data_IF_465692915187
#
_entry.id   IF_465692915187
#
_cell.length_a   1.000
_cell.length_b   1.000
_cell.length_c   1.000
_cell.angle_alpha   90.00
_cell.angle_beta   90.00
_cell.angle_gamma   90.00
#
_symmetry.space_group_name_H-M   'P 1'
#
loop_
_entity.id
_entity.type
_entity.pdbx_description
1 polymer ?
2 polymer ?
#
loop_
_entity_poly.entity_id
_entity_poly.type
_entity_poly.pdbx_seq_one_letter_code
_entity_poly.pdbx_strand_id
2 'polyribonucleotide' 'GGGCCAGGUAGCUCAGUUGGUAGAGCACUGGACUGAAAAUCCAGGUGUCGGCGGUUCGAUUCCGCCCCUGGCCCACC' ?
#
# COMPACT_ATOMS: atom_id res chain seq x y z
N UNK A 1 -4.81 6.38 -31.69
CA UNK A 1 -5.91 7.14 -32.24
C UNK A 1 -6.05 8.48 -31.52
N UNK A 2 -5.54 8.54 -30.29
CA UNK A 2 -5.60 9.74 -29.48
C UNK A 2 -4.88 10.91 -30.16
N UNK A 3 -3.75 10.61 -30.78
CA UNK A 3 -2.98 11.63 -31.49
C UNK A 3 -3.69 12.12 -32.73
N UNK A 4 -4.46 11.23 -33.36
CA UNK A 4 -5.24 11.60 -34.54
C UNK A 4 -6.39 12.52 -34.16
N UNK A 5 -7.09 12.17 -33.09
CA UNK A 5 -8.19 12.99 -32.60
C UNK A 5 -7.68 14.35 -32.12
N UNK A 6 -6.53 14.34 -31.46
CA UNK A 6 -5.89 15.58 -31.03
C UNK A 6 -5.46 16.40 -32.24
N UNK A 7 -5.12 15.72 -33.33
CA UNK A 7 -4.77 16.38 -34.58
C UNK A 7 -5.99 17.07 -35.18
N UNK A 8 -7.12 16.37 -35.16
CA UNK A 8 -8.37 16.90 -35.71
C UNK A 8 -8.90 18.07 -34.89
N UNK A 9 -8.81 17.96 -33.58
CA UNK A 9 -9.37 18.97 -32.68
C UNK A 9 -8.43 20.16 -32.49
N UNK A 10 -7.25 20.08 -33.10
CA UNK A 10 -6.27 21.14 -32.99
C UNK A 10 -5.79 21.29 -31.55
N UNK A 11 -5.70 20.17 -30.85
CA UNK A 11 -5.26 20.18 -29.46
C UNK A 11 -3.91 19.50 -29.31
N UNK A 12 -3.39 19.50 -28.08
CA UNK A 12 -2.16 18.80 -27.77
C UNK A 12 -2.32 18.02 -26.48
N UNK A 13 -2.22 16.70 -26.55
CA UNK A 13 -2.35 15.86 -25.37
C UNK A 13 -1.02 15.23 -25.01
N UNK A 14 -0.82 14.96 -23.72
CA UNK A 14 0.43 14.35 -23.26
C UNK A 14 0.19 13.36 -22.12
N UNK A 15 0.90 12.24 -22.14
CA UNK A 15 0.92 11.35 -20.98
C UNK A 15 1.70 12.04 -19.86
N UNK A 16 1.15 12.05 -18.65
CA UNK A 16 1.67 12.91 -17.60
C UNK A 16 1.80 12.23 -16.23
N UNK A 17 2.82 12.62 -15.48
CA UNK A 17 2.96 12.23 -14.08
C UNK A 17 3.61 10.88 -13.83
N UNK A 18 3.17 10.26 -12.73
CA UNK A 18 3.72 8.98 -12.29
C UNK A 18 3.75 7.93 -13.38
N UNK A 19 2.72 7.92 -14.21
CA UNK A 19 2.65 6.99 -15.34
C UNK A 19 3.94 7.06 -16.15
N UNK A 20 4.31 8.27 -16.57
CA UNK A 20 5.53 8.48 -17.32
C UNK A 20 6.72 7.88 -16.60
N UNK A 21 6.80 8.14 -15.29
CA UNK A 21 7.86 7.58 -14.46
C UNK A 21 7.87 6.06 -14.59
N UNK A 22 6.69 5.46 -14.37
CA UNK A 22 6.56 4.01 -14.46
C UNK A 22 6.93 3.51 -15.85
N UNK A 23 6.69 4.33 -16.86
CA UNK A 23 7.06 3.96 -18.22
C UNK A 23 8.57 3.92 -18.34
N UNK A 24 9.24 4.92 -17.76
CA UNK A 24 10.69 4.98 -17.85
C UNK A 24 11.32 3.98 -16.87
N UNK A 25 10.56 3.63 -15.84
CA UNK A 25 10.99 2.60 -14.90
C UNK A 25 10.65 1.22 -15.42
N UNK A 26 9.94 1.18 -16.54
CA UNK A 26 9.61 -0.08 -17.21
C UNK A 26 8.32 -0.71 -16.70
N UNK A 27 7.88 -0.31 -15.51
CA UNK A 27 6.66 -0.85 -14.92
C UNK A 27 5.44 -0.51 -15.75
N UNK A 28 4.66 -1.53 -16.12
CA UNK A 28 3.44 -1.33 -16.89
C UNK A 28 2.24 -1.09 -15.98
N UNK A 29 1.44 -0.08 -16.31
CA UNK A 29 0.25 0.27 -15.55
C UNK A 29 -0.97 0.34 -16.45
N UNK A 30 -2.13 0.00 -15.92
CA UNK A 30 -3.37 0.08 -16.69
C UNK A 30 -4.09 1.40 -16.43
N UNK A 31 -3.49 2.25 -15.60
CA UNK A 31 -4.03 3.57 -15.31
C UNK A 31 -3.20 4.65 -16.01
N UNK A 32 -3.79 5.33 -16.98
CA UNK A 32 -3.08 6.37 -17.73
C UNK A 32 -3.69 7.74 -17.50
N UNK A 33 -2.82 8.72 -17.22
CA UNK A 33 -3.25 10.09 -16.99
C UNK A 33 -2.78 11.01 -18.11
N UNK A 34 -3.74 11.67 -18.76
CA UNK A 34 -3.47 12.59 -19.85
C UNK A 34 -3.67 14.04 -19.42
N UNK A 35 -2.85 14.93 -19.97
CA UNK A 35 -3.04 16.36 -19.82
C UNK A 35 -3.22 16.98 -21.20
N UNK A 36 -4.33 17.71 -21.36
CA UNK A 36 -4.70 18.26 -22.65
C UNK A 36 -4.68 19.78 -22.66
N UNK A 37 -4.04 20.36 -23.67
CA UNK A 37 -4.11 21.79 -23.90
C UNK A 37 -5.33 22.08 -24.77
N UNK A 38 -6.26 22.84 -24.21
CA UNK A 38 -7.59 22.95 -24.80
C UNK A 38 -8.54 22.08 -24.01
N UNK A 39 -9.72 21.83 -24.57
CA UNK A 39 -10.74 21.09 -23.84
C UNK A 39 -10.49 19.59 -23.84
N UNK A 40 -10.31 19.03 -22.64
CA UNK A 40 -10.05 17.60 -22.48
C UNK A 40 -11.34 16.78 -22.51
N UNK A 41 -12.44 17.41 -22.12
CA UNK A 41 -13.74 16.74 -22.06
C UNK A 41 -14.17 16.27 -23.44
N UNK A 42 -13.99 17.12 -24.44
CA UNK A 42 -14.39 16.77 -25.80
C UNK A 42 -13.51 15.66 -26.36
N UNK A 43 -12.23 15.71 -26.04
CA UNK A 43 -11.28 14.67 -26.45
C UNK A 43 -11.70 13.33 -25.86
N UNK A 44 -12.03 13.32 -24.58
CA UNK A 44 -12.46 12.10 -23.91
C UNK A 44 -13.77 11.58 -24.48
N UNK A 45 -14.71 12.48 -24.75
CA UNK A 45 -16.01 12.11 -25.31
C UNK A 45 -15.86 11.48 -26.69
N UNK A 46 -15.07 12.11 -27.54
CA UNK A 46 -14.87 11.63 -28.90
C UNK A 46 -14.14 10.29 -28.90
N UNK A 47 -13.09 10.20 -28.10
CA UNK A 47 -12.30 8.99 -28.00
C UNK A 47 -13.15 7.83 -27.48
N UNK A 48 -14.02 8.12 -26.53
CA UNK A 48 -14.92 7.11 -25.99
C UNK A 48 -15.96 6.71 -27.01
N UNK A 49 -16.35 7.65 -27.85
CA UNK A 49 -17.37 7.40 -28.88
C UNK A 49 -16.84 6.53 -30.00
N UNK A 50 -15.61 6.80 -30.43
CA UNK A 50 -14.99 6.04 -31.51
C UNK A 50 -14.75 4.57 -31.12
N UNK A 51 -14.32 4.36 -29.88
CA UNK A 51 -14.08 3.01 -29.39
C UNK A 51 -15.37 2.36 -28.90
N UNK A 52 -16.46 3.13 -28.96
CA UNK A 52 -17.77 2.62 -28.61
C UNK A 52 -17.91 2.19 -27.16
N UNK A 53 -17.49 3.06 -26.25
CA UNK A 53 -17.58 2.77 -24.82
C UNK A 53 -18.21 3.92 -24.06
N UNK A 54 -18.63 3.65 -22.83
CA UNK A 54 -19.20 4.68 -21.97
C UNK A 54 -18.16 5.72 -21.56
N UNK A 55 -18.64 6.89 -21.16
CA UNK A 55 -17.76 7.96 -20.72
C UNK A 55 -18.31 8.60 -19.44
N UNK A 56 -17.41 9.02 -18.56
CA UNK A 56 -17.80 9.62 -17.29
C UNK A 56 -17.20 11.02 -17.17
N UNK A 57 -17.95 12.02 -17.61
CA UNK A 57 -17.55 13.44 -17.64
C UNK A 57 -17.60 14.12 -16.27
N UNK A 58 -16.67 15.05 -16.08
CA UNK A 58 -16.61 15.90 -14.90
C UNK A 58 -16.25 17.33 -15.33
N UNK A 59 -17.26 18.10 -15.78
CA UNK A 59 -17.11 19.45 -16.33
C UNK A 59 -16.58 20.46 -15.32
N UNK A 60 -17.04 20.35 -14.08
CA UNK A 60 -16.63 21.28 -13.02
C UNK A 60 -15.14 21.16 -12.75
N UNK A 61 -14.63 19.94 -12.75
CA UNK A 61 -13.20 19.71 -12.60
C UNK A 61 -12.48 19.96 -13.93
N UNK A 62 -13.18 19.70 -15.02
CA UNK A 62 -12.59 19.82 -16.35
C UNK A 62 -11.86 18.56 -16.75
N UNK A 63 -12.27 17.44 -16.17
CA UNK A 63 -11.65 16.15 -16.47
C UNK A 63 -12.70 15.12 -16.83
N UNK A 64 -12.29 14.01 -17.44
CA UNK A 64 -13.21 12.93 -17.76
C UNK A 64 -12.53 11.57 -17.73
N UNK A 65 -13.29 10.54 -17.36
CA UNK A 65 -12.73 9.19 -17.24
C UNK A 65 -13.41 8.22 -18.20
N UNK A 66 -12.62 7.33 -18.79
CA UNK A 66 -13.18 6.31 -19.68
C UNK A 66 -12.34 5.03 -19.61
N UNK A 67 -12.98 3.88 -19.77
CA UNK A 67 -12.30 2.60 -19.65
C UNK A 67 -12.31 1.81 -20.95
N UNK A 68 -11.13 1.61 -21.53
CA UNK A 68 -11.00 0.82 -22.75
C UNK A 68 -10.23 -0.47 -22.46
N UNK A 69 -10.92 -1.60 -22.50
CA UNK A 69 -10.32 -2.87 -22.14
C UNK A 69 -9.89 -2.86 -20.69
N UNK A 70 -8.63 -3.18 -20.44
CA UNK A 70 -8.08 -3.12 -19.10
C UNK A 70 -7.54 -1.73 -18.78
N UNK A 71 -7.49 -0.87 -19.79
CA UNK A 71 -6.96 0.48 -19.63
C UNK A 71 -7.95 1.43 -18.98
N UNK A 72 -7.52 2.06 -17.91
CA UNK A 72 -8.31 3.10 -17.25
C UNK A 72 -7.73 4.46 -17.59
N UNK A 73 -8.45 5.24 -18.39
CA UNK A 73 -7.95 6.50 -18.90
C UNK A 73 -8.59 7.70 -18.21
N UNK A 74 -7.75 8.66 -17.83
CA UNK A 74 -8.23 9.92 -17.27
C UNK A 74 -7.68 11.10 -18.05
N UNK A 75 -8.56 11.83 -18.72
CA UNK A 75 -8.16 13.02 -19.47
C UNK A 75 -8.41 14.28 -18.65
N UNK A 76 -7.36 15.06 -18.44
CA UNK A 76 -7.45 16.26 -17.61
C UNK A 76 -6.97 17.51 -18.33
N UNK A 77 -7.77 18.57 -18.29
CA UNK A 77 -7.40 19.85 -18.90
C UNK A 77 -6.24 20.47 -18.14
N UNK A 78 -5.27 21.02 -18.88
CA UNK A 78 -4.10 21.65 -18.28
C UNK A 78 -4.49 22.86 -17.42
N UNK A 79 -3.98 22.89 -16.19
CA UNK A 79 -4.30 23.97 -15.25
C UNK A 79 -3.05 24.46 -14.52
N UNK A 80 -3.01 25.75 -14.23
CA UNK A 80 -1.85 26.38 -13.60
C UNK A 80 -1.88 26.26 -12.08
N UNK A 81 -3.02 25.88 -11.52
CA UNK A 81 -3.16 25.75 -10.07
C UNK A 81 -3.81 24.44 -9.67
N UNK A 82 -3.74 24.13 -8.37
CA UNK A 82 -4.38 22.94 -7.83
C UNK A 82 -5.90 23.05 -7.89
N UNK A 93 -7.42 32.35 -18.50
CA UNK A 93 -6.32 32.16 -19.43
C UNK A 93 -5.97 30.67 -19.57
N UNK A 94 -5.68 30.24 -20.81
CA UNK A 94 -5.27 28.85 -21.05
C UNK A 94 -3.90 28.54 -20.44
N UNK A 95 -3.79 27.41 -19.76
CA UNK A 95 -2.53 27.03 -19.13
C UNK A 95 -1.69 26.17 -20.06
N UNK A 96 -0.42 26.52 -20.21
CA UNK A 96 0.52 25.73 -20.98
C UNK A 96 0.84 24.44 -20.24
N UNK A 97 1.35 23.44 -20.96
CA UNK A 97 1.75 22.18 -20.36
C UNK A 97 2.77 22.40 -19.25
N UNK A 98 3.71 23.29 -19.50
CA UNK A 98 4.76 23.61 -18.54
C UNK A 98 4.18 24.08 -17.21
N UNK A 99 3.14 24.91 -17.29
CA UNK A 99 2.46 25.40 -16.10
C UNK A 99 1.74 24.28 -15.36
N UNK A 100 1.25 23.29 -16.12
CA UNK A 100 0.55 22.16 -15.52
C UNK A 100 1.54 21.23 -14.84
N UNK A 101 2.77 21.20 -15.35
CA UNK A 101 3.83 20.36 -14.81
C UNK A 101 4.52 20.98 -13.60
N UNK A 102 4.56 22.31 -13.55
CA UNK A 102 5.31 23.02 -12.52
C UNK A 102 4.60 22.99 -11.17
N UNK A 103 3.33 22.63 -11.17
CA UNK A 103 2.52 22.61 -9.95
C UNK A 103 2.61 21.28 -9.22
N UNK A 104 3.40 20.36 -9.78
CA UNK A 104 3.45 18.99 -9.27
C UNK A 104 4.49 18.83 -8.17
N UNK A 105 4.60 17.62 -7.63
CA UNK A 105 5.42 17.42 -6.42
C UNK A 105 6.91 17.30 -6.74
N UNK A 106 7.30 16.19 -7.36
CA UNK A 106 8.71 15.88 -7.54
C UNK A 106 9.11 15.84 -9.01
N UNK A 107 10.41 16.02 -9.26
CA UNK A 107 10.96 16.08 -10.61
C UNK A 107 10.65 14.84 -11.46
N UNK A 108 10.76 13.66 -10.86
CA UNK A 108 10.48 12.42 -11.57
C UNK A 108 8.99 12.32 -11.90
N UNK A 109 8.18 13.07 -11.16
CA UNK A 109 6.74 13.08 -11.37
C UNK A 109 6.26 14.26 -12.22
N UNK A 110 7.20 15.11 -12.62
CA UNK A 110 6.88 16.34 -13.33
C UNK A 110 7.02 16.24 -14.84
N UNK A 111 7.37 15.06 -15.35
CA UNK A 111 7.65 14.90 -16.77
C UNK A 111 6.41 14.58 -17.61
N UNK A 112 6.59 14.52 -18.93
CA UNK A 112 5.48 14.24 -19.85
C UNK A 112 5.97 13.61 -21.16
N UNK A 113 5.09 12.85 -21.81
CA UNK A 113 5.42 12.23 -23.09
C UNK A 113 4.34 12.53 -24.13
N UNK A 114 4.72 13.18 -25.22
CA UNK A 114 3.77 13.64 -26.23
C UNK A 114 3.10 12.51 -26.99
N UNK A 115 1.77 12.54 -27.05
CA UNK A 115 1.03 11.58 -27.86
C UNK A 115 0.66 12.19 -29.22
N UNK A 116 1.10 13.43 -29.44
CA UNK A 116 0.88 14.09 -30.72
C UNK A 116 1.70 13.43 -31.82
N UNK A 117 1.08 13.23 -32.98
CA UNK A 117 1.61 12.35 -34.03
C UNK A 117 3.01 12.70 -34.53
N UNK A 118 3.32 13.99 -34.64
CA UNK A 118 4.60 14.39 -35.24
C UNK A 118 5.77 14.21 -34.26
N UNK A 119 5.57 14.61 -33.01
CA UNK A 119 6.62 14.50 -31.99
C UNK A 119 6.46 13.23 -31.15
N UNK A 120 5.53 12.36 -31.56
CA UNK A 120 5.21 11.14 -30.82
C UNK A 120 6.48 10.35 -30.48
N UNK A 121 6.62 10.01 -29.21
CA UNK A 121 7.78 9.30 -28.73
C UNK A 121 8.84 10.21 -28.13
N UNK A 122 8.44 11.44 -27.81
CA UNK A 122 9.36 12.42 -27.23
C UNK A 122 9.07 12.68 -25.76
N UNK A 123 10.10 12.61 -24.93
CA UNK A 123 9.97 12.89 -23.51
C UNK A 123 10.11 14.38 -23.25
N UNK A 124 9.10 14.97 -22.62
CA UNK A 124 9.16 16.39 -22.28
C UNK A 124 9.52 16.58 -20.82
N UNK A 125 10.74 17.05 -20.58
CA UNK A 125 11.24 17.25 -19.22
C UNK A 125 11.83 18.65 -19.05
N UNK A 126 11.14 19.49 -18.30
CA UNK A 126 11.59 20.86 -18.04
C UNK A 126 12.59 20.96 -16.90
N UNK A 127 12.29 20.25 -15.81
CA UNK A 127 12.99 20.44 -14.55
C UNK A 127 14.12 19.43 -14.33
N UNK A 128 14.38 18.59 -15.32
CA UNK A 128 15.43 17.59 -15.21
C UNK A 128 15.04 16.43 -14.32
N UNK A 129 13.81 15.94 -14.50
CA UNK A 129 13.33 14.80 -13.76
C UNK A 129 13.94 13.50 -14.29
N UNK A 130 14.38 13.54 -15.53
CA UNK A 130 15.04 12.41 -16.16
C UNK A 130 16.37 12.12 -15.47
N UNK A 131 17.11 13.17 -15.17
CA UNK A 131 18.40 13.06 -14.48
C UNK A 131 18.21 12.52 -13.07
N UNK A 132 17.18 13.01 -12.39
CA UNK A 132 16.92 12.60 -11.01
C UNK A 132 16.39 11.17 -10.96
N UNK A 133 15.74 10.75 -12.03
CA UNK A 133 15.32 9.36 -12.18
C UNK A 133 16.54 8.50 -12.46
N UNK A 134 17.50 9.08 -13.15
CA UNK A 134 18.75 8.41 -13.49
C UNK A 134 19.69 8.35 -12.29
N UNK A 135 19.68 9.39 -11.47
CA UNK A 135 20.56 9.47 -10.30
C UNK A 135 19.91 8.95 -9.03
N UNK A 136 18.70 8.41 -9.16
CA UNK A 136 17.94 7.86 -8.03
C UNK A 136 17.68 8.92 -6.95
N UNK A 137 17.17 10.08 -7.37
CA UNK A 137 16.99 11.19 -6.44
C UNK A 137 15.54 11.68 -6.37
N UNK A 138 14.98 11.74 -5.16
CA UNK A 138 13.68 12.36 -4.96
C UNK A 138 13.87 13.84 -4.66
N UNK A 139 13.39 14.69 -5.56
CA UNK A 139 13.66 16.12 -5.48
C UNK A 139 12.41 16.95 -5.78
N UNK A 140 12.12 17.90 -4.89
CA UNK A 140 10.97 18.78 -5.07
C UNK A 140 11.26 19.83 -6.14
N UNK A 141 10.20 20.35 -6.74
CA UNK A 141 10.34 21.31 -7.85
C UNK A 141 10.69 22.71 -7.35
N UNK A 142 10.12 23.09 -6.21
CA UNK A 142 10.35 24.42 -5.64
C UNK A 142 10.37 24.35 -4.11
N UNK A 143 11.10 25.28 -3.47
CA UNK A 143 11.24 25.30 -2.00
C UNK A 143 9.92 25.35 -1.24
N UNK A 144 8.88 25.84 -1.89
CA UNK A 144 7.56 25.99 -1.27
C UNK A 144 6.71 24.73 -1.37
N UNK A 145 7.29 23.67 -1.92
CA UNK A 145 6.54 22.44 -2.24
C UNK A 145 5.81 21.81 -1.06
N UNK A 146 6.54 21.51 0.02
CA UNK A 146 5.93 20.84 1.17
C UNK A 146 5.00 21.77 1.93
N UNK A 147 5.18 23.08 1.75
CA UNK A 147 4.28 24.06 2.37
C UNK A 147 2.90 23.98 1.72
N UNK A 148 2.89 23.89 0.39
CA UNK A 148 1.65 23.80 -0.37
C UNK A 148 0.84 22.58 0.02
N UNK A 149 1.47 21.41 -0.05
CA UNK A 149 0.80 20.15 0.28
C UNK A 149 1.66 19.32 1.23
N UNK A 150 1.45 19.47 2.54
CA UNK A 150 2.17 18.72 3.57
C UNK A 150 2.12 17.20 3.35
N UNK A 151 1.03 16.71 2.77
CA UNK A 151 0.87 15.30 2.49
C UNK A 151 2.05 14.75 1.69
N UNK A 152 2.56 15.57 0.78
CA UNK A 152 3.70 15.22 -0.06
C UNK A 152 4.86 14.65 0.74
N UNK A 153 5.04 15.17 1.96
CA UNK A 153 6.06 14.67 2.87
C UNK A 153 6.01 13.16 2.90
N UNK A 154 4.88 12.61 3.38
CA UNK A 154 4.70 11.17 3.41
C UNK A 154 5.00 10.58 2.03
N UNK A 155 4.37 11.15 1.01
CA UNK A 155 4.54 10.69 -0.36
C UNK A 155 6.02 10.58 -0.70
N UNK A 156 6.77 11.64 -0.37
CA UNK A 156 8.19 11.67 -0.67
C UNK A 156 8.83 10.42 -0.11
N UNK A 157 8.65 10.22 1.20
CA UNK A 157 9.26 9.10 1.88
C UNK A 157 8.79 7.81 1.22
N UNK A 158 7.49 7.76 0.94
CA UNK A 158 6.90 6.59 0.32
C UNK A 158 7.63 6.25 -0.96
N UNK A 159 7.82 7.26 -1.81
CA UNK A 159 8.51 7.04 -3.07
C UNK A 159 9.93 6.61 -2.81
N UNK A 160 10.57 7.30 -1.87
CA UNK A 160 11.96 7.00 -1.51
C UNK A 160 12.05 5.58 -0.97
N UNK A 161 10.93 5.07 -0.47
CA UNK A 161 10.86 3.70 -0.01
C UNK A 161 10.79 2.71 -1.16
N UNK A 162 9.94 3.01 -2.15
CA UNK A 162 9.67 2.04 -3.20
C UNK A 162 10.77 1.96 -4.25
N UNK A 163 11.20 3.11 -4.73
CA UNK A 163 12.16 3.17 -5.83
C UNK A 163 13.60 3.11 -5.34
N UNK A 164 13.76 3.06 -4.02
CA UNK A 164 15.08 3.10 -3.40
C UNK A 164 15.86 4.33 -3.83
N UNK A 165 15.19 5.48 -3.81
CA UNK A 165 15.82 6.75 -4.16
C UNK A 165 16.26 7.48 -2.91
N UNK A 166 16.88 8.64 -3.09
CA UNK A 166 17.32 9.46 -1.96
C UNK A 166 16.89 10.90 -2.10
N UNK A 167 16.44 11.50 -1.01
CA UNK A 167 16.10 12.92 -1.00
C UNK A 167 17.34 13.76 -1.19
N UNK A 168 17.25 14.78 -2.04
CA UNK A 168 18.35 15.73 -2.18
C UNK A 168 18.47 16.55 -0.90
N UNK A 169 19.64 17.13 -0.67
CA UNK A 169 19.88 17.90 0.54
C UNK A 169 18.90 19.06 0.66
N UNK A 170 18.63 19.71 -0.48
CA UNK A 170 17.59 20.72 -0.57
C UNK A 170 16.27 20.16 -0.05
N UNK A 171 15.77 19.15 -0.76
CA UNK A 171 14.50 18.49 -0.43
C UNK A 171 14.46 17.98 1.01
N UNK A 172 15.60 17.48 1.50
CA UNK A 172 15.66 16.99 2.88
C UNK A 172 15.47 18.12 3.87
N UNK A 173 16.22 19.20 3.69
CA UNK A 173 16.09 20.37 4.55
C UNK A 173 14.68 20.94 4.51
N UNK A 174 14.10 21.00 3.32
CA UNK A 174 12.75 21.52 3.14
C UNK A 174 11.72 20.65 3.83
N UNK A 175 11.91 19.34 3.76
CA UNK A 175 10.99 18.40 4.40
C UNK A 175 11.06 18.55 5.91
N UNK A 176 12.29 18.57 6.44
CA UNK A 176 12.51 18.71 7.87
C UNK A 176 11.93 20.02 8.39
N UNK A 177 12.10 21.08 7.59
CA UNK A 177 11.55 22.38 7.93
C UNK A 177 10.03 22.33 7.96
N UNK A 178 9.46 21.65 6.97
CA UNK A 178 8.01 21.51 6.88
C UNK A 178 7.44 20.79 8.10
N UNK A 179 8.08 19.70 8.50
CA UNK A 179 7.62 18.93 9.65
C UNK A 179 7.82 19.73 10.95
N UNK A 180 8.94 20.43 11.03
CA UNK A 180 9.27 21.20 12.23
C UNK A 180 8.30 22.37 12.43
N UNK A 181 7.67 22.81 11.34
CA UNK A 181 6.66 23.86 11.43
C UNK A 181 5.29 23.28 11.76
N UNK A 182 5.26 21.95 11.92
CA UNK A 182 4.03 21.27 12.29
C UNK A 182 2.95 21.34 11.24
N UNK A 183 3.37 21.34 9.97
CA UNK A 183 2.43 21.40 8.85
C UNK A 183 1.68 20.08 8.71
N UNK A 184 2.21 19.03 9.32
CA UNK A 184 1.63 17.69 9.21
C UNK A 184 0.30 17.60 9.92
N UNK A 185 0.14 18.37 11.00
CA UNK A 185 -1.10 18.37 11.77
C UNK A 185 -2.19 19.20 11.08
N UNK A 186 -1.79 20.34 10.51
CA UNK A 186 -2.74 21.23 9.85
C UNK A 186 -3.31 20.63 8.58
N UNK A 187 -2.55 19.72 7.97
CA UNK A 187 -2.99 19.05 6.75
C UNK A 187 -4.24 18.22 7.01
N UNK A 188 -5.09 18.04 5.98
CA UNK A 188 -6.30 17.24 6.12
C UNK A 188 -6.01 15.81 6.58
N UNK A 189 -6.76 15.36 7.58
CA UNK A 189 -6.55 14.04 8.19
C UNK A 189 -6.73 12.91 7.18
N UNK A 190 -7.80 12.98 6.40
CA UNK A 190 -8.13 11.95 5.44
C UNK A 190 -7.04 11.71 4.41
N UNK A 191 -6.43 12.79 3.92
CA UNK A 191 -5.35 12.70 2.96
C UNK A 191 -4.16 11.94 3.53
N UNK A 192 -3.82 12.26 4.78
CA UNK A 192 -2.70 11.62 5.45
C UNK A 192 -2.98 10.14 5.67
N UNK A 193 -4.15 9.85 6.24
CA UNK A 193 -4.54 8.47 6.51
C UNK A 193 -4.50 7.64 5.23
N UNK A 194 -5.05 8.20 4.16
CA UNK A 194 -5.08 7.49 2.87
C UNK A 194 -3.68 7.32 2.30
N UNK A 195 -2.81 8.29 2.57
CA UNK A 195 -1.43 8.22 2.13
C UNK A 195 -0.71 7.06 2.82
N UNK A 196 -0.98 6.91 4.11
CA UNK A 196 -0.42 5.80 4.89
C UNK A 196 -1.00 4.47 4.39
N UNK A 197 -2.28 4.49 4.02
CA UNK A 197 -2.93 3.31 3.46
C UNK A 197 -2.23 2.90 2.16
N UNK A 198 -1.84 3.89 1.37
CA UNK A 198 -1.08 3.62 0.15
C UNK A 198 0.31 3.08 0.50
N UNK A 199 0.87 3.60 1.59
CA UNK A 199 2.21 3.22 2.02
C UNK A 199 2.29 1.76 2.42
N UNK A 200 1.34 1.31 3.23
CA UNK A 200 1.40 -0.06 3.77
C UNK A 200 1.11 -1.13 2.71
N UNK A 201 0.71 -0.70 1.52
CA UNK A 201 0.45 -1.62 0.43
C UNK A 201 1.69 -1.82 -0.44
N UNK A 202 2.76 -1.11 -0.09
CA UNK A 202 4.06 -1.30 -0.75
C UNK A 202 4.77 -2.50 -0.15
N UNK A 203 5.58 -3.17 -0.96
CA UNK A 203 6.37 -4.30 -0.48
C UNK A 203 7.62 -3.82 0.26
N UNK A 204 8.05 -2.61 -0.09
CA UNK A 204 9.20 -1.97 0.56
C UNK A 204 8.76 -1.07 1.69
N UNK A 205 7.49 -1.17 2.06
CA UNK A 205 6.86 -0.35 3.11
C UNK A 205 7.66 -0.30 4.42
N UNK A 206 8.43 -1.33 4.70
CA UNK A 206 9.29 -1.33 5.88
C UNK A 206 10.30 -0.18 5.82
N UNK A 207 10.93 -0.02 4.66
CA UNK A 207 11.87 1.08 4.45
C UNK A 207 11.17 2.42 4.59
N UNK A 208 9.91 2.47 4.15
CA UNK A 208 9.09 3.66 4.29
C UNK A 208 8.86 3.95 5.77
N UNK A 209 8.79 2.90 6.58
CA UNK A 209 8.65 3.05 8.03
C UNK A 209 9.97 3.49 8.65
N UNK A 210 11.07 3.15 8.01
CA UNK A 210 12.38 3.61 8.44
C UNK A 210 12.52 5.10 8.16
N UNK A 211 11.93 5.55 7.05
CA UNK A 211 11.94 6.96 6.71
C UNK A 211 10.94 7.73 7.57
N UNK A 212 9.88 7.05 8.00
CA UNK A 212 8.92 7.63 8.92
C UNK A 212 9.54 7.78 10.31
N UNK A 213 10.45 6.86 10.62
CA UNK A 213 11.18 6.91 11.88
C UNK A 213 12.20 8.03 11.85
N UNK A 214 12.93 8.12 10.74
CA UNK A 214 14.00 9.11 10.59
C UNK A 214 13.49 10.54 10.70
N UNK A 215 12.41 10.83 9.99
CA UNK A 215 11.84 12.18 9.97
C UNK A 215 10.69 12.35 10.97
N UNK A 216 10.41 11.29 11.72
CA UNK A 216 9.48 11.32 12.85
C UNK A 216 8.09 11.89 12.51
N UNK A 217 7.53 11.44 11.40
CA UNK A 217 6.21 11.91 10.96
C UNK A 217 5.07 11.22 11.70
N UNK A 218 5.31 9.98 12.15
CA UNK A 218 4.28 9.19 12.81
C UNK A 218 3.94 9.75 14.19
N UNK A 219 4.92 10.39 14.82
CA UNK A 219 4.71 11.06 16.10
C UNK A 219 3.74 12.22 15.94
N UNK A 220 3.82 12.88 14.79
CA UNK A 220 2.95 14.01 14.50
C UNK A 220 1.55 13.54 14.09
N UNK A 221 1.50 12.53 13.22
CA UNK A 221 0.21 12.02 12.76
C UNK A 221 -0.55 11.26 13.84
N UNK A 222 0.11 10.27 14.45
CA UNK A 222 -0.52 9.44 15.47
C UNK A 222 -0.27 9.98 16.86
N UNK A 223 -1.33 10.11 17.66
CA UNK A 223 -1.22 10.61 19.02
C UNK A 223 -0.80 9.53 20.00
N UNK A 224 0.33 9.75 20.68
CA UNK A 224 0.81 8.82 21.68
C UNK A 224 1.85 7.85 21.17
N UNK A 225 2.11 7.91 19.86
CA UNK A 225 3.06 7.00 19.23
C UNK A 225 4.51 7.42 19.46
N UNK A 226 5.35 6.46 19.81
CA UNK A 226 6.78 6.71 20.01
C UNK A 226 7.61 5.56 19.47
N UNK A 227 8.88 5.82 19.19
CA UNK A 227 9.77 4.82 18.62
C UNK A 227 10.77 4.26 19.63
N UNK A 228 10.75 2.95 19.81
CA UNK A 228 11.77 2.26 20.59
C UNK A 228 12.43 1.18 19.74
N UNK A 229 13.41 0.49 20.31
CA UNK A 229 14.16 -0.51 19.57
C UNK A 229 13.41 -1.85 19.46
N UNK A 230 12.66 -2.17 20.51
CA UNK A 230 11.93 -3.43 20.57
C UNK A 230 10.91 -3.57 19.43
N UNK A 231 10.17 -2.49 19.19
CA UNK A 231 9.17 -2.47 18.13
C UNK A 231 9.84 -2.62 16.76
N UNK A 232 10.99 -1.98 16.60
CA UNK A 232 11.74 -2.03 15.35
C UNK A 232 12.23 -3.44 15.05
N UNK A 233 12.89 -4.06 16.04
CA UNK A 233 13.37 -5.42 15.91
C UNK A 233 12.20 -6.38 15.68
N UNK A 234 11.06 -6.06 16.27
CA UNK A 234 9.84 -6.83 16.06
C UNK A 234 9.39 -6.70 14.60
N UNK A 235 9.59 -5.52 14.04
CA UNK A 235 9.25 -5.26 12.64
C UNK A 235 10.15 -6.06 11.70
N UNK A 236 11.42 -6.18 12.07
CA UNK A 236 12.36 -6.95 11.25
C UNK A 236 12.10 -8.45 11.36
N UNK A 237 11.80 -8.91 12.57
CA UNK A 237 11.42 -10.31 12.77
C UNK A 237 10.17 -10.62 11.95
N UNK A 238 9.22 -9.69 11.97
CA UNK A 238 8.02 -9.79 11.17
C UNK A 238 8.35 -9.79 9.68
N UNK A 239 9.41 -9.07 9.32
CA UNK A 239 9.88 -9.05 7.93
C UNK A 239 10.34 -10.44 7.50
N UNK A 240 11.17 -11.06 8.33
CA UNK A 240 11.66 -12.41 8.03
C UNK A 240 10.50 -13.42 7.96
N UNK A 241 9.61 -13.36 8.96
CA UNK A 241 8.44 -14.23 9.01
C UNK A 241 7.59 -14.07 7.75
N UNK A 242 7.34 -12.83 7.36
CA UNK A 242 6.59 -12.53 6.15
C UNK A 242 7.28 -13.10 4.91
N UNK A 243 8.60 -12.98 4.86
CA UNK A 243 9.38 -13.53 3.75
C UNK A 243 9.18 -15.04 3.62
N UNK A 244 9.41 -15.76 4.71
CA UNK A 244 9.29 -17.22 4.70
C UNK A 244 7.87 -17.69 4.40
N UNK A 245 6.90 -17.06 5.05
CA UNK A 245 5.49 -17.39 4.87
C UNK A 245 5.03 -17.15 3.44
N UNK A 246 5.43 -16.02 2.87
CA UNK A 246 5.10 -15.69 1.49
C UNK A 246 5.98 -16.46 0.53
N UNK A 247 6.95 -17.19 1.07
CA UNK A 247 7.78 -18.06 0.25
C UNK A 247 7.13 -19.43 0.07
N UNK A 248 7.01 -20.18 1.17
CA UNK A 248 6.46 -21.53 1.08
C UNK A 248 4.94 -21.57 0.95
N UNK A 249 4.27 -20.78 1.77
CA UNK A 249 2.81 -20.82 1.89
C UNK A 249 2.08 -19.84 0.97
N UNK A 250 2.83 -19.27 0.01
CA UNK A 250 2.40 -18.10 -0.76
C UNK A 250 0.97 -18.14 -1.31
N UNK A 251 0.42 -19.32 -1.52
CA UNK A 251 -0.97 -19.44 -1.92
C UNK A 251 -1.92 -18.88 -0.85
N UNK A 252 -1.45 -18.82 0.39
CA UNK A 252 -2.26 -18.38 1.53
C UNK A 252 -2.11 -16.89 1.87
N UNK A 253 -1.38 -16.15 1.02
CA UNK A 253 -1.04 -14.76 1.30
C UNK A 253 -2.24 -13.87 1.65
N UNK A 254 -2.03 -13.00 2.65
CA UNK A 254 -2.96 -11.93 2.98
C UNK A 254 -2.18 -10.63 3.00
N UNK A 255 -2.83 -9.54 3.40
CA UNK A 255 -2.14 -8.25 3.42
C UNK A 255 -1.18 -8.15 4.61
N UNK A 256 0.09 -7.99 4.30
CA UNK A 256 1.15 -7.99 5.30
C UNK A 256 1.35 -6.66 6.02
N UNK A 257 1.13 -5.56 5.31
CA UNK A 257 1.37 -4.24 5.86
C UNK A 257 0.61 -3.96 7.14
N UNK A 258 -0.60 -4.50 7.22
CA UNK A 258 -1.44 -4.31 8.39
C UNK A 258 -0.81 -4.93 9.64
N UNK A 259 -0.03 -5.99 9.43
CA UNK A 259 0.69 -6.61 10.54
C UNK A 259 1.73 -5.63 11.09
N UNK A 260 2.48 -5.01 10.20
CA UNK A 260 3.45 -3.98 10.58
C UNK A 260 2.74 -2.86 11.33
N UNK A 261 1.57 -2.47 10.83
CA UNK A 261 0.78 -1.44 11.47
C UNK A 261 0.36 -1.84 12.88
N UNK A 262 0.07 -3.13 13.08
CA UNK A 262 -0.31 -3.64 14.39
C UNK A 262 0.89 -3.62 15.34
N UNK A 263 2.06 -3.95 14.80
CA UNK A 263 3.29 -3.95 15.59
C UNK A 263 3.62 -2.52 16.04
N UNK A 264 3.38 -1.56 15.16
CA UNK A 264 3.62 -0.15 15.48
C UNK A 264 2.71 0.33 16.60
N UNK A 265 1.46 -0.09 16.58
CA UNK A 265 0.47 0.34 17.56
C UNK A 265 0.35 -0.62 18.74
N UNK A 266 1.23 -1.62 18.78
CA UNK A 266 1.19 -2.66 19.80
C UNK A 266 1.22 -2.12 21.22
N UNK A 267 2.22 -1.30 21.54
CA UNK A 267 2.37 -0.76 22.88
C UNK A 267 1.50 0.47 23.12
N UNK A 268 0.78 0.91 22.09
CA UNK A 268 -0.11 2.04 22.19
C UNK A 268 -1.38 1.69 22.98
N UNK A 269 -2.05 2.72 23.50
CA UNK A 269 -3.31 2.52 24.22
C UNK A 269 -4.38 1.95 23.30
N UNK A 270 -5.33 1.22 23.88
CA UNK A 270 -6.37 0.59 23.10
C UNK A 270 -7.37 1.59 22.54
N UNK A 271 -7.55 2.70 23.25
CA UNK A 271 -8.48 3.74 22.83
C UNK A 271 -8.02 4.41 21.54
N UNK A 272 -6.80 4.92 21.56
CA UNK A 272 -6.20 5.58 20.40
C UNK A 272 -5.96 4.56 19.28
N UNK A 273 -5.81 3.30 19.66
CA UNK A 273 -5.64 2.23 18.70
C UNK A 273 -6.90 1.96 17.91
N UNK A 274 -8.01 1.79 18.63
CA UNK A 274 -9.31 1.60 18.00
C UNK A 274 -9.71 2.84 17.21
N UNK A 275 -9.31 4.00 17.71
CA UNK A 275 -9.55 5.26 17.01
C UNK A 275 -8.78 5.29 15.69
N UNK A 276 -7.54 4.84 15.73
CA UNK A 276 -6.69 4.83 14.54
C UNK A 276 -7.20 3.84 13.50
N UNK A 277 -7.53 2.64 13.94
CA UNK A 277 -8.08 1.63 13.04
C UNK A 277 -9.45 2.06 12.52
N UNK A 278 -10.12 2.93 13.28
CA UNK A 278 -11.39 3.49 12.86
C UNK A 278 -11.19 4.47 11.71
N UNK A 279 -10.22 5.37 11.87
CA UNK A 279 -9.94 6.36 10.85
C UNK A 279 -9.27 5.75 9.62
N UNK A 280 -8.61 4.62 9.81
CA UNK A 280 -7.88 3.95 8.73
C UNK A 280 -8.78 3.04 7.89
N UNK A 281 -9.98 2.77 8.40
CA UNK A 281 -10.91 1.84 7.76
C UNK A 281 -10.27 0.49 7.48
N UNK A 282 -9.62 -0.07 8.50
CA UNK A 282 -8.93 -1.34 8.38
C UNK A 282 -9.91 -2.49 8.16
N UNK A 283 -9.44 -3.58 7.54
CA UNK A 283 -10.27 -4.77 7.35
C UNK A 283 -10.75 -5.38 8.67
N UNK A 284 -11.79 -6.19 8.62
CA UNK A 284 -12.38 -6.78 9.81
C UNK A 284 -11.40 -7.70 10.54
N UNK A 285 -10.72 -8.55 9.79
CA UNK A 285 -9.78 -9.51 10.35
C UNK A 285 -8.60 -8.80 11.04
N UNK A 286 -8.32 -7.59 10.60
CA UNK A 286 -7.27 -6.78 11.22
C UNK A 286 -7.72 -6.32 12.60
N UNK A 287 -8.95 -5.86 12.70
CA UNK A 287 -9.52 -5.45 13.98
C UNK A 287 -9.61 -6.64 14.94
N UNK A 288 -10.03 -7.79 14.40
CA UNK A 288 -10.09 -9.01 15.19
C UNK A 288 -8.71 -9.37 15.72
N UNK A 289 -7.71 -9.32 14.85
CA UNK A 289 -6.33 -9.65 15.20
C UNK A 289 -5.78 -8.72 16.27
N UNK A 290 -6.07 -7.43 16.13
CA UNK A 290 -5.61 -6.43 17.09
C UNK A 290 -6.26 -6.62 18.46
N UNK A 291 -7.59 -6.70 18.46
CA UNK A 291 -8.36 -6.87 19.69
C UNK A 291 -7.98 -8.17 20.38
N UNK A 292 -7.58 -9.17 19.60
CA UNK A 292 -7.12 -10.43 20.15
C UNK A 292 -5.69 -10.31 20.68
N UNK A 293 -4.92 -9.40 20.08
CA UNK A 293 -3.52 -9.22 20.43
C UNK A 293 -3.35 -8.44 21.74
N UNK A 294 -4.20 -7.45 21.94
CA UNK A 294 -4.08 -6.56 23.09
C UNK A 294 -4.23 -7.29 24.43
N UNK A 295 -5.01 -8.36 24.44
CA UNK A 295 -5.29 -9.06 25.70
C UNK A 295 -5.03 -10.57 25.63
N UNK A 296 -5.81 -11.27 24.80
CA UNK A 296 -5.78 -12.73 24.75
C UNK A 296 -4.45 -13.32 24.30
N UNK A 297 -3.62 -12.50 23.64
CA UNK A 297 -2.37 -12.96 23.07
C UNK A 297 -1.41 -13.53 24.11
N UNK A 298 -1.29 -12.84 25.24
CA UNK A 298 -0.40 -13.27 26.30
C UNK A 298 -0.77 -14.64 26.84
N UNK A 299 -2.02 -14.77 27.28
CA UNK A 299 -2.53 -16.03 27.80
C UNK A 299 -2.45 -17.15 26.78
N UNK A 300 -2.68 -16.80 25.51
CA UNK A 300 -2.56 -17.76 24.43
C UNK A 300 -1.13 -18.27 24.32
N UNK A 301 -0.17 -17.35 24.42
CA UNK A 301 1.25 -17.71 24.41
C UNK A 301 1.56 -18.65 25.57
N UNK A 302 1.07 -18.30 26.75
CA UNK A 302 1.26 -19.14 27.93
C UNK A 302 0.71 -20.54 27.70
N UNK A 303 -0.44 -20.62 27.04
CA UNK A 303 -1.07 -21.90 26.74
C UNK A 303 -0.25 -22.71 25.74
N UNK A 304 0.30 -22.04 24.74
CA UNK A 304 1.13 -22.69 23.73
C UNK A 304 2.44 -23.18 24.34
N UNK A 305 2.88 -22.50 25.40
CA UNK A 305 4.08 -22.93 26.13
C UNK A 305 3.80 -24.18 26.93
N UNK A 306 2.57 -24.29 27.44
CA UNK A 306 2.16 -25.46 28.22
C UNK A 306 1.82 -26.64 27.34
N UNK A 307 1.78 -26.41 26.03
CA UNK A 307 1.38 -27.44 25.08
C UNK A 307 2.39 -28.59 25.04
N UNK A 308 1.88 -29.80 25.25
CA UNK A 308 2.71 -31.01 25.17
C UNK A 308 2.27 -31.86 23.98
N UNK A 309 1.04 -32.35 24.03
CA UNK A 309 0.47 -33.11 22.93
C UNK A 309 0.17 -32.18 21.75
N UNK A 310 0.17 -32.74 20.55
CA UNK A 310 -0.04 -31.95 19.34
C UNK A 310 -1.50 -31.51 19.17
N UNK A 311 -2.41 -32.26 19.77
CA UNK A 311 -3.84 -31.99 19.63
C UNK A 311 -4.23 -30.71 20.37
N UNK A 312 -3.60 -30.47 21.52
CA UNK A 312 -3.83 -29.24 22.25
C UNK A 312 -3.36 -28.05 21.42
N UNK A 313 -2.24 -28.24 20.72
CA UNK A 313 -1.73 -27.23 19.81
C UNK A 313 -2.76 -26.96 18.71
N UNK A 314 -3.29 -28.03 18.13
CA UNK A 314 -4.34 -27.94 17.11
C UNK A 314 -5.53 -27.13 17.62
N UNK A 315 -5.93 -27.39 18.86
CA UNK A 315 -7.07 -26.71 19.47
C UNK A 315 -6.77 -25.22 19.69
N UNK A 316 -5.55 -24.92 20.09
CA UNK A 316 -5.17 -23.55 20.40
C UNK A 316 -4.72 -22.76 19.17
N UNK A 317 -4.70 -23.42 18.02
CA UNK A 317 -4.26 -22.77 16.78
C UNK A 317 -5.36 -22.69 15.72
N UNK A 318 -5.87 -23.84 15.30
CA UNK A 318 -6.82 -23.93 14.18
C UNK A 318 -7.94 -22.88 14.14
N UNK A 319 -8.57 -22.57 15.29
CA UNK A 319 -9.59 -21.51 15.21
C UNK A 319 -9.04 -20.13 14.85
N UNK A 320 -7.75 -19.91 15.07
CA UNK A 320 -7.14 -18.60 14.81
C UNK A 320 -6.92 -18.36 13.31
N UNK A 321 -6.85 -17.09 12.94
CA UNK A 321 -6.57 -16.70 11.56
C UNK A 321 -5.09 -16.90 11.25
N UNK A 322 -4.71 -16.65 10.00
CA UNK A 322 -3.31 -16.78 9.58
C UNK A 322 -2.46 -15.69 10.21
N UNK A 323 -3.03 -14.49 10.32
CA UNK A 323 -2.33 -13.34 10.89
C UNK A 323 -1.89 -13.60 12.33
N UNK A 324 -2.79 -14.17 13.11
CA UNK A 324 -2.49 -14.50 14.52
C UNK A 324 -1.30 -15.45 14.60
N UNK A 325 -1.30 -16.46 13.72
CA UNK A 325 -0.23 -17.43 13.65
C UNK A 325 1.09 -16.76 13.24
N UNK A 326 0.98 -15.77 12.37
CA UNK A 326 2.14 -15.00 11.94
C UNK A 326 2.70 -14.19 13.09
N UNK A 327 1.82 -13.70 13.96
CA UNK A 327 2.24 -12.97 15.14
C UNK A 327 2.82 -13.93 16.18
N UNK A 328 2.42 -15.20 16.10
CA UNK A 328 2.96 -16.22 17.00
C UNK A 328 4.34 -16.68 16.56
N UNK A 329 4.73 -16.32 15.34
CA UNK A 329 6.04 -16.70 14.82
C UNK A 329 7.12 -15.72 15.29
N UNK A 330 6.70 -14.68 16.01
CA UNK A 330 7.64 -13.72 16.58
C UNK A 330 8.48 -14.39 17.66
N UNK A 331 7.84 -15.22 18.46
CA UNK A 331 8.52 -15.94 19.53
C UNK A 331 9.41 -17.05 18.96
N UNK A 332 10.66 -17.08 19.41
CA UNK A 332 11.62 -18.08 18.95
C UNK A 332 11.22 -19.49 19.38
N UNK A 333 10.69 -19.60 20.60
CA UNK A 333 10.28 -20.89 21.14
C UNK A 333 9.08 -21.47 20.40
N UNK A 334 8.23 -20.59 19.87
CA UNK A 334 7.01 -21.02 19.21
C UNK A 334 7.17 -21.11 17.68
N UNK A 335 8.34 -20.73 17.18
CA UNK A 335 8.55 -20.66 15.73
C UNK A 335 8.45 -22.03 15.06
N UNK A 336 9.25 -22.98 15.55
CA UNK A 336 9.26 -24.33 15.00
C UNK A 336 7.93 -25.03 15.27
N UNK A 337 7.25 -24.62 16.34
CA UNK A 337 5.96 -25.19 16.70
C UNK A 337 4.88 -24.74 15.73
N UNK A 338 4.83 -23.44 15.45
CA UNK A 338 3.89 -22.90 14.48
C UNK A 338 4.17 -23.44 13.08
N UNK A 339 5.45 -23.51 12.74
CA UNK A 339 5.86 -24.08 11.46
C UNK A 339 5.37 -25.52 11.33
N UNK A 340 5.67 -26.32 12.35
CA UNK A 340 5.22 -27.72 12.40
C UNK A 340 3.70 -27.80 12.30
N UNK A 341 3.02 -26.80 12.83
CA UNK A 341 1.57 -26.75 12.71
C UNK A 341 1.15 -26.49 11.26
N UNK A 342 1.91 -25.65 10.57
CA UNK A 342 1.55 -25.26 9.22
C UNK A 342 1.84 -26.35 8.20
N UNK A 343 3.10 -26.69 8.02
CA UNK A 343 3.47 -27.62 6.95
C UNK A 343 3.25 -29.10 7.31
N UNK A 344 2.93 -29.38 8.57
CA UNK A 344 2.75 -30.77 8.98
C UNK A 344 1.46 -31.06 9.74
N UNK A 345 1.29 -30.45 10.91
CA UNK A 345 0.24 -30.83 11.86
C UNK A 345 -1.14 -30.96 11.23
N UNK A 346 -1.44 -30.13 10.23
CA UNK A 346 -2.63 -30.44 9.46
C UNK A 346 -2.24 -31.06 8.12
N UNK A 347 -2.29 -32.39 8.10
CA UNK A 347 -2.36 -33.18 6.88
C UNK A 347 -3.15 -34.42 7.23
N UNK A 348 -4.24 -34.69 6.50
CA UNK A 348 -5.08 -35.84 6.82
C UNK A 348 -6.26 -36.01 5.88
N UNK A 349 -6.80 -37.22 5.87
CA UNK A 349 -8.06 -37.55 5.21
C UNK A 349 -8.47 -38.92 5.70
N UNK A 350 -9.64 -39.39 5.28
CA UNK A 350 -10.12 -40.72 5.67
C UNK A 350 -10.87 -41.37 4.51
N UNK A 351 -10.74 -42.70 4.38
CA UNK A 351 -11.40 -43.42 3.28
C UNK A 351 -12.92 -43.50 3.46
N UNK A 352 -13.59 -44.23 2.56
CA UNK A 352 -15.04 -44.30 2.56
C UNK A 352 -15.61 -45.16 3.68
N UNK A 353 -15.32 -46.46 3.62
CA UNK A 353 -15.87 -47.43 4.57
C UNK A 353 -15.68 -47.02 6.02
N UNK A 354 -14.47 -46.59 6.35
CA UNK A 354 -14.16 -46.17 7.72
C UNK A 354 -15.04 -45.02 8.16
N UNK A 355 -15.10 -43.96 7.34
CA UNK A 355 -15.95 -42.80 7.63
C UNK A 355 -17.42 -43.20 7.80
N UNK A 356 -17.89 -44.07 6.91
CA UNK A 356 -19.25 -44.58 6.98
C UNK A 356 -19.48 -45.33 8.29
N UNK A 357 -18.42 -45.94 8.83
CA UNK A 357 -18.50 -46.61 10.12
C UNK A 357 -18.41 -45.60 11.27
N UNK A 358 -17.84 -44.44 11.00
CA UNK A 358 -17.76 -43.38 12.01
C UNK A 358 -19.14 -42.77 12.21
N UNK A 359 -19.93 -42.79 11.14
CA UNK A 359 -21.33 -42.39 11.21
C UNK A 359 -22.18 -43.61 11.55
N UNK A 360 -21.52 -44.77 11.59
CA UNK A 360 -22.15 -46.05 11.88
C UNK A 360 -23.31 -46.35 10.94
N UNK A 365 -25.84 -35.93 15.28
CA UNK A 365 -25.73 -34.54 15.66
C UNK A 365 -24.29 -34.09 15.83
N UNK A 366 -23.98 -33.52 17.00
CA UNK A 366 -22.64 -33.04 17.30
C UNK A 366 -21.70 -34.20 17.62
N UNK A 367 -22.29 -35.33 18.00
CA UNK A 367 -21.53 -36.52 18.39
C UNK A 367 -20.66 -37.04 17.26
N UNK A 368 -21.09 -36.79 16.02
CA UNK A 368 -20.30 -37.17 14.85
C UNK A 368 -19.01 -36.37 14.84
N UNK A 369 -19.13 -35.06 15.04
CA UNK A 369 -17.98 -34.18 15.09
C UNK A 369 -17.05 -34.50 16.24
N UNK A 370 -17.63 -34.72 17.42
CA UNK A 370 -16.85 -35.11 18.59
C UNK A 370 -16.08 -36.39 18.32
N UNK A 371 -16.74 -37.36 17.69
CA UNK A 371 -16.11 -38.63 17.37
C UNK A 371 -14.95 -38.42 16.40
N UNK A 372 -15.19 -37.64 15.35
CA UNK A 372 -14.15 -37.31 14.38
C UNK A 372 -12.93 -36.70 15.05
N UNK A 373 -13.18 -35.77 15.97
CA UNK A 373 -12.10 -35.13 16.72
C UNK A 373 -11.36 -36.14 17.60
N UNK A 374 -12.10 -37.08 18.17
CA UNK A 374 -11.50 -38.15 18.98
C UNK A 374 -10.58 -39.02 18.12
N UNK A 375 -10.99 -39.25 16.88
CA UNK A 375 -10.20 -40.04 15.95
C UNK A 375 -8.94 -39.30 15.53
N UNK A 376 -9.08 -37.99 15.28
CA UNK A 376 -7.94 -37.18 14.89
C UNK A 376 -6.92 -37.10 16.02
N UNK A 377 -7.40 -36.91 17.26
CA UNK A 377 -6.51 -36.87 18.41
C UNK A 377 -5.96 -38.25 18.70
N UNK A 378 -6.65 -39.29 18.21
CA UNK A 378 -6.13 -40.64 18.32
C UNK A 378 -5.00 -40.85 17.32
N UNK A 379 -5.07 -40.14 16.19
CA UNK A 379 -4.05 -40.22 15.15
C UNK A 379 -2.79 -39.44 15.52
N UNK A 380 -2.99 -38.20 15.99
CA UNK A 380 -1.88 -37.29 16.28
C UNK A 380 -0.88 -37.86 17.28
N UNK A 381 -1.31 -38.00 18.54
CA UNK A 381 -0.43 -38.47 19.60
C UNK A 381 -0.21 -39.98 19.55
#
# INVERSE_FOLDING_TARGET
MVGQIAKEMGLRAYIVGGVVRDILLGKEVWDVDFVVEGNAIELAKELARRHGVNVHPFPEFGTAHLKIGKLKLEFATARRETYPRPGAYPKVEPASLKEDLIRRDFTINAMAISVNLEDYGTLIDYFGGLRDLKDKVIRVLHPVSFIEDPVRILRALRFAGRLNFKLSRSTEKLLKQAVNLGLLKEAPRGRLINEIKLALREDRFLEILELYRKYRVLEEIIEGFQWNEKVLQKLYALRKVVDWHALEFSEERIDYGWLYLLILISNLDYERGKHFLEEMSAPSWVRETYKFMKFKLGSLKEELKKAKENYEVYRLLKPLHTSVLLLLMLEEELKEKIKLYLEKLRKVKLPKEKIEELKKQGLKGKELGERIEELKREIMNKIKLAAALEHHHHHH
#
